data_IF_967086841477
#
_entry.id   IF_967086841477
#
_cell.length_a   1.000
_cell.length_b   1.000
_cell.length_c   1.000
_cell.angle_alpha   90.00
_cell.angle_beta   90.00
_cell.angle_gamma   90.00
#
_symmetry.space_group_name_H-M   'P 1'
#
loop_
_entity.id
_entity.type
_entity.pdbx_description
1 polymer ?
#
# COMPACT_ATOMS: atom_id res chain seq x y z
N UNK A 1 -29.80 -6.19 -2.18
CA UNK A 1 -28.77 -6.51 -0.96
C UNK A 1 -28.31 -4.72 -1.01
N UNK A 2 -28.12 -4.84 0.30
CA UNK A 2 -27.24 -2.94 0.48
C UNK A 2 -25.93 -2.90 0.10
N UNK A 3 -25.77 -1.81 -0.93
CA UNK A 3 -24.13 -1.49 -1.06
C UNK A 3 -23.05 -2.09 0.36
N UNK A 4 -23.78 -1.44 1.90
CA UNK A 4 -23.44 -1.69 2.78
C UNK A 4 -22.91 -3.16 3.35
N UNK A 5 -23.86 -4.08 3.51
CA UNK A 5 -24.04 -5.66 3.24
C UNK A 5 -22.77 -6.13 2.60
N UNK A 6 -22.80 -5.59 0.93
CA UNK A 6 -22.11 -6.32 0.09
C UNK A 6 -20.92 -5.97 0.82
N UNK A 7 -20.34 -4.70 0.75
CA UNK A 7 -19.12 -4.14 1.82
C UNK A 7 -18.75 -5.47 3.08
N UNK A 8 -19.72 -5.50 4.00
CA UNK A 8 -18.92 -6.55 4.79
C UNK A 8 -18.61 -8.01 4.64
N UNK A 9 -19.57 -8.65 3.49
CA UNK A 9 -19.57 -9.54 3.25
C UNK A 9 -18.12 -9.99 2.46
N UNK A 10 -17.56 -9.00 1.91
CA UNK A 10 -16.34 -9.48 1.32
C UNK A 10 -15.37 -8.93 2.03
N UNK A 11 -15.36 -7.98 3.05
CA UNK A 11 -14.47 -7.57 4.33
C UNK A 11 -14.61 -8.96 4.93
N UNK A 12 -14.97 -9.39 5.20
CA UNK A 12 -15.07 -10.77 5.91
C UNK A 12 -14.55 -11.88 5.41
N UNK A 13 -14.78 -11.96 3.93
CA UNK A 13 -14.26 -12.57 3.30
C UNK A 13 -12.74 -12.61 2.99
N UNK A 14 -12.08 -10.74 2.70
CA UNK A 14 -10.65 -10.61 3.21
C UNK A 14 -10.14 -11.23 4.43
N UNK A 15 -10.67 -10.88 5.48
CA UNK A 15 -10.27 -11.03 6.67
C UNK A 15 -9.84 -12.61 6.91
N UNK A 16 -10.87 -13.94 6.02
CA UNK A 16 -10.86 -15.18 6.19
C UNK A 16 -9.01 -15.77 4.81
N UNK A 17 -9.02 -15.10 3.78
CA UNK A 17 -7.98 -15.17 3.48
C UNK A 17 -6.93 -14.59 3.98
N UNK A 18 -6.61 -13.25 4.87
CA UNK A 18 -5.74 -13.05 5.77
C UNK A 18 -5.25 -13.94 6.73
N UNK A 19 -5.76 -14.52 7.40
CA UNK A 19 -5.75 -15.46 8.38
C UNK A 19 -5.37 -16.99 7.55
N UNK A 20 -5.87 -17.07 6.51
CA UNK A 20 -4.83 -18.41 5.79
C UNK A 20 -3.96 -18.35 4.84
N UNK A 21 -2.89 -16.97 5.38
CA UNK A 21 -1.95 -16.57 4.42
C UNK A 21 -2.17 -16.54 2.83
N UNK A 22 -3.38 -16.04 2.49
CA UNK A 22 -3.43 -15.62 0.83
C UNK A 22 -3.37 -14.20 0.85
N UNK A 23 -2.59 -13.49 1.11
CA UNK A 23 -2.46 -12.14 1.47
C UNK A 23 -2.91 -11.56 -0.35
N UNK A 24 -2.93 -11.99 -1.02
CA UNK A 24 -2.71 -11.48 -2.55
C UNK A 24 -4.75 -11.16 -2.88
N UNK A 25 -5.22 -12.68 -2.20
CA UNK A 25 -6.66 -12.24 -2.14
C UNK A 25 -6.74 -11.15 -1.61
N UNK A 26 -6.41 -11.44 -0.61
CA UNK A 26 -7.27 -11.19 0.77
C UNK A 26 -6.99 -9.10 0.47
N UNK A 27 -5.99 -8.81 -0.21
CA UNK A 27 -5.79 -7.36 -0.89
C UNK A 27 -6.64 -6.94 -1.53
N UNK A 28 -7.07 -8.03 -2.81
CA UNK A 28 -7.81 -7.69 -4.35
C UNK A 28 -9.41 -7.66 -3.35
N UNK A 29 -9.63 -8.42 -2.46
CA UNK A 29 -10.77 -8.14 -1.90
C UNK A 29 -11.12 -6.65 -1.23
N UNK A 30 -9.85 -6.59 -0.47
CA UNK A 30 -10.24 -5.01 0.51
C UNK A 30 -10.19 -3.87 -0.72
N UNK A 31 -9.55 -3.98 -2.05
CA UNK A 31 -9.59 -3.16 -2.64
C UNK A 31 -11.10 -2.61 -3.79
N UNK A 32 -11.75 -4.11 -3.62
CA UNK A 32 -13.67 -3.86 -3.55
C UNK A 32 -14.26 -2.98 -2.78
N UNK A 33 -13.80 -3.35 -1.68
CA UNK A 33 -14.53 -3.00 -0.29
C UNK A 33 -14.05 -1.00 -0.26
N UNK A 34 -12.92 -0.54 -0.56
CA UNK A 34 -12.37 0.56 -0.47
C UNK A 34 -13.27 1.72 -1.83
N UNK A 35 -13.91 0.74 -2.94
CA UNK A 35 -13.88 1.47 -4.11
C UNK A 35 -15.50 1.55 -3.55
N UNK A 36 -15.99 0.89 -2.72
CA UNK A 36 -17.45 1.26 -2.13
C UNK A 36 -17.51 2.70 -1.31
N UNK A 37 -16.45 1.96 -0.23
CA UNK A 37 -16.31 3.08 1.14
C UNK A 37 -14.89 3.32 1.20
N UNK A 38 -14.80 4.33 0.06
CA UNK A 38 -12.85 5.26 0.86
C UNK A 38 -12.18 5.21 1.88
N UNK A 39 -13.10 5.44 2.58
CA UNK A 39 -12.98 6.15 4.26
C UNK A 39 -12.82 5.22 4.80
N UNK A 40 -13.09 3.63 4.73
CA UNK A 40 -13.38 2.93 5.32
C UNK A 40 -12.22 2.32 6.59
N UNK A 41 -11.68 2.49 7.55
CA UNK A 41 -11.03 2.30 8.75
C UNK A 41 -10.45 1.42 8.36
N UNK A 42 -10.87 0.39 9.16
CA UNK A 42 -11.22 -1.34 9.05
C UNK A 42 -10.63 -1.98 7.63
N UNK A 43 -10.70 -1.65 6.08
CA UNK A 43 -10.29 -2.02 5.35
C UNK A 43 -9.16 -1.73 4.67
N UNK A 44 -8.56 -0.33 5.41
CA UNK A 44 -7.12 0.15 5.63
C UNK A 44 -6.28 -0.04 6.42
N UNK A 45 -6.70 -0.18 7.51
CA UNK A 45 -5.79 -0.85 8.58
C UNK A 45 -5.62 -2.39 8.25
N UNK A 46 -6.55 -3.27 7.70
CA UNK A 46 -5.80 -4.30 7.66
C UNK A 46 -5.52 -4.66 6.03
N UNK A 47 -5.57 -3.60 5.16
CA UNK A 47 -4.65 -3.41 3.64
C UNK A 47 -3.22 -3.39 4.52
N UNK A 48 -2.99 -2.27 4.83
CA UNK A 48 -1.69 -1.65 5.70
C UNK A 48 -1.30 -2.93 6.25
N UNK A 49 -1.68 -3.69 6.92
CA UNK A 49 -0.94 -4.87 7.29
C UNK A 49 -0.92 -6.13 6.54
N UNK A 50 -1.17 -5.90 5.65
CA UNK A 50 -1.08 -6.98 4.71
C UNK A 50 0.39 -7.08 4.09
N UNK A 51 0.39 -5.74 3.12
CA UNK A 51 1.82 -4.77 2.59
C UNK A 51 2.75 -5.03 3.77
N UNK A 52 2.34 -4.65 4.90
CA UNK A 52 3.22 -4.82 6.15
C UNK A 52 4.52 -6.47 5.77
N UNK A 53 3.21 -6.78 6.40
CA UNK A 53 3.32 -8.87 6.05
C UNK A 53 4.11 -9.19 4.82
N UNK A 54 3.59 -8.58 3.22
CA UNK A 54 4.05 -8.93 2.43
C UNK A 54 5.44 -8.40 2.54
N UNK A 55 5.65 -7.43 2.94
CA UNK A 55 6.86 -6.69 2.82
C UNK A 55 7.92 -7.48 3.94
N UNK A 56 7.37 -7.59 5.00
CA UNK A 56 8.54 -8.30 6.06
C UNK A 56 8.64 -9.57 5.69
N UNK A 57 7.53 -10.82 5.57
CA UNK A 57 7.70 -12.38 5.13
C UNK A 57 8.47 -12.37 3.99
N UNK A 58 8.74 -11.38 2.86
CA UNK A 58 8.97 -11.04 2.17
C UNK A 58 10.49 -10.99 1.80
N UNK A 59 11.57 -12.28 2.34
CA UNK A 59 12.84 -11.94 2.11
C UNK A 59 12.98 -12.58 0.50
N UNK A 60 13.04 -11.43 0.11
CA UNK A 60 13.34 -11.36 -1.76
C UNK A 60 12.00 -11.73 -2.23
N UNK A 61 11.01 -11.12 -3.01
CA UNK A 61 10.18 -10.89 -4.34
C UNK A 61 10.43 -10.27 -4.84
N UNK A 62 11.17 -9.67 -5.66
CA UNK A 62 12.01 -8.79 -6.83
C UNK A 62 11.01 -8.28 -7.38
N UNK A 63 10.82 -6.72 -7.42
CA UNK A 63 10.01 -5.76 -8.65
C UNK A 63 8.62 -5.20 -8.45
N UNK A 64 8.77 -4.10 -7.22
CA UNK A 64 8.79 -2.46 -8.20
C UNK A 64 9.18 -2.23 -7.12
N UNK A 65 10.40 -1.64 -7.32
CA UNK A 65 10.63 -0.06 -7.07
C UNK A 65 10.33 1.01 -7.34
N UNK A 66 8.87 1.72 -6.33
CA UNK A 66 8.84 2.61 -6.82
C UNK A 66 9.65 4.01 -5.83
N UNK A 67 10.79 4.70 -6.45
CA UNK A 67 11.44 5.47 -5.93
C UNK A 67 10.26 6.89 -5.69
N UNK A 68 9.95 7.15 -5.11
CA UNK A 68 9.50 8.74 -4.99
C UNK A 68 10.57 9.21 -3.69
N UNK A 69 11.82 9.39 -4.08
CA UNK A 69 13.04 9.84 -3.72
C UNK A 69 12.15 11.08 -3.32
N UNK A 70 12.42 11.36 -2.11
CA UNK A 70 11.92 12.48 -1.10
C UNK A 70 13.62 12.74 -0.37
N UNK A 71 14.53 12.41 -1.42
CA UNK A 71 15.67 13.49 -1.17
C UNK A 71 15.72 15.38 -1.68
N UNK A 72 14.90 15.63 -1.14
CA UNK A 72 15.02 17.25 -0.96
C UNK A 72 14.94 17.42 0.39
N UNK A 73 16.49 17.17 0.88
CA UNK A 73 17.63 18.29 1.70
C UNK A 73 18.31 19.07 0.63
N UNK A 74 17.90 20.46 0.29
CA UNK A 74 18.21 21.00 0.03
C UNK A 74 19.42 21.47 0.45
N UNK A 75 20.58 20.46 -0.03
CA UNK A 75 21.73 21.51 -0.31
C UNK A 75 22.47 22.60 -1.33
N UNK A 76 21.90 23.74 -0.03
CA UNK A 76 22.53 24.75 -0.82
C UNK A 76 24.43 24.39 -0.87
N UNK A 77 24.71 24.88 -2.39
CA UNK A 77 26.10 25.41 -2.90
C UNK A 77 25.14 25.73 -4.20
N UNK A 78 25.04 26.78 -4.80
CA UNK A 78 25.53 27.20 -5.76
C UNK A 78 26.59 27.37 -6.49
N UNK A 79 26.80 26.79 -7.57
CA UNK A 79 28.47 26.98 -8.60
C UNK A 79 28.29 28.90 -8.40
N UNK A 80 29.73 28.92 -7.14
CA UNK A 80 30.10 30.22 -7.84
C UNK A 80 31.01 30.16 -9.11
N UNK A 81 30.53 30.17 -9.98
CA UNK A 81 31.52 31.26 -11.37
C UNK A 81 33.17 30.39 -11.29
N UNK A 82 33.63 29.22 -12.07
CA UNK A 82 34.55 29.26 -12.78
C UNK A 82 34.81 30.03 -14.29
N UNK A 83 36.06 30.94 -13.68
CA UNK A 83 36.89 32.18 -14.47
C UNK A 83 37.49 31.68 -15.62
N UNK A 84 37.01 32.27 -17.09
CA UNK A 84 38.22 31.92 -18.19
C UNK A 84 37.31 32.07 -19.74
N UNK A 85 37.75 33.13 -20.32
CA UNK A 85 39.01 34.14 -20.39
C UNK A 85 38.53 35.22 -21.70
#
# INVERSE_FOLDING_TARGET
MDPLEKREKIYLMAVGYYRRGDFTRSRMLLDNCLRIEPDWRQALSLKKAIEDRISKDGRMIGIGITATAVGLIAVGIAATLVRRN
#
